data_IF_742733013673
#
_entry.id   IF_742733013673
#
_cell.length_a   1.000
_cell.length_b   1.000
_cell.length_c   1.000
_cell.angle_alpha   90.00
_cell.angle_beta   90.00
_cell.angle_gamma   90.00
#
_symmetry.space_group_name_H-M   'P 1'
#
loop_
_entity.id
_entity.type
_entity.pdbx_description
1 polymer ?
#
# COMPACT_ATOMS: atom_id res chain seq x y z
N UNK A 1 -16.05 12.51 20.54
CA UNK A 1 -14.67 13.42 20.56
C UNK A 1 -13.87 12.75 19.35
N UNK A 2 -13.84 13.17 18.55
CA UNK A 2 -12.86 13.14 17.58
C UNK A 2 -11.02 13.10 18.12
N UNK A 3 -10.74 11.99 18.14
CA UNK A 3 -8.78 11.97 18.65
C UNK A 3 -8.59 12.28 17.21
N UNK A 4 -7.12 13.24 17.43
CA UNK A 4 -6.40 13.81 16.67
C UNK A 4 -5.92 12.78 15.79
N UNK A 5 -6.66 12.17 14.59
CA UNK A 5 -5.80 11.08 13.28
C UNK A 5 -3.94 11.43 13.49
N UNK A 6 -3.32 10.49 14.57
CA UNK A 6 -1.91 10.97 13.77
C UNK A 6 -1.77 10.00 12.65
N UNK A 7 -1.07 10.64 12.15
CA UNK A 7 -0.89 9.55 10.58
C UNK A 7 1.21 9.75 10.47
N UNK A 8 1.47 8.33 10.40
CA UNK A 8 2.99 7.84 10.24
C UNK A 8 3.10 7.80 8.89
N UNK A 9 3.55 8.55 8.00
CA UNK A 9 4.43 7.98 6.89
C UNK A 9 5.09 7.61 6.43
N UNK A 10 5.85 6.75 7.30
CA UNK A 10 6.85 5.79 7.26
C UNK A 10 6.25 4.26 7.86
N UNK A 11 4.92 4.48 8.74
CA UNK A 11 4.53 3.28 9.05
C UNK A 11 3.66 2.73 7.56
N UNK A 12 3.02 3.69 7.10
CA UNK A 12 1.76 3.54 5.81
C UNK A 12 3.05 3.12 4.60
N UNK A 13 4.41 3.35 4.36
CA UNK A 13 4.98 2.58 3.33
C UNK A 13 5.58 1.13 4.49
N UNK A 14 5.92 0.80 4.81
CA UNK A 14 6.00 -0.53 5.88
C UNK A 14 5.17 -1.28 5.49
N UNK A 15 3.43 -0.73 5.50
CA UNK A 15 2.19 -1.77 5.58
C UNK A 15 2.33 -1.49 3.93
N UNK A 16 2.52 -0.64 2.84
CA UNK A 16 2.31 -0.80 1.49
C UNK A 16 3.42 -2.10 1.34
N UNK A 17 4.27 -2.12 1.64
CA UNK A 17 5.61 -3.25 1.47
C UNK A 17 4.91 -4.70 2.23
N UNK A 18 4.61 -4.54 3.22
CA UNK A 18 3.65 -5.59 3.39
C UNK A 18 2.83 -6.00 2.16
N UNK A 19 1.85 -5.24 1.88
CA UNK A 19 0.84 -5.56 1.31
C UNK A 19 1.57 -6.44 -0.10
N UNK A 20 2.73 -5.56 -0.48
CA UNK A 20 3.14 -5.76 -1.81
C UNK A 20 3.69 -7.02 -1.98
N UNK A 21 4.20 -7.78 -0.61
CA UNK A 21 5.03 -8.94 -0.76
C UNK A 21 3.83 -9.90 -0.31
N UNK A 22 2.69 -9.87 -0.07
CA UNK A 22 0.86 -10.54 -0.26
C UNK A 22 0.36 -10.79 -1.58
N UNK A 23 0.78 -9.45 -2.01
CA UNK A 23 0.37 -9.37 -3.49
C UNK A 23 1.14 -10.60 -4.62
N UNK A 24 2.25 -10.39 -4.43
CA UNK A 24 3.60 -11.09 -5.54
C UNK A 24 3.25 -12.91 -4.76
N UNK A 25 2.64 -13.03 -3.26
CA UNK A 25 2.39 -14.53 -3.30
C UNK A 25 1.35 -14.97 -3.98
N UNK A 26 -0.05 -14.07 -3.74
CA UNK A 26 -0.98 -14.41 -4.14
C UNK A 26 -0.51 -13.87 -6.06
N UNK A 27 -0.11 -13.60 -6.53
CA UNK A 27 0.38 -13.51 -7.83
C UNK A 27 0.85 -14.79 -8.52
N UNK A 28 2.14 -15.36 -7.51
CA UNK A 28 2.64 -16.78 -7.34
C UNK A 28 1.55 -17.78 -7.23
N UNK A 29 0.78 -17.83 -6.95
CA UNK A 29 -0.08 -18.91 -6.66
C UNK A 29 -1.33 -19.15 -7.97
N UNK A 30 -1.65 -17.55 -8.07
CA UNK A 30 -2.41 -17.80 -9.57
C UNK A 30 -1.78 -18.11 -10.34
N UNK A 31 -0.24 -18.00 -11.07
CA UNK A 31 0.31 -18.76 -11.65
C UNK A 31 0.49 -19.94 -11.94
N UNK A 32 1.09 -20.95 -10.29
CA UNK A 32 1.22 -22.14 -10.25
C UNK A 32 -0.57 -22.61 -10.26
N UNK A 33 -1.07 -22.01 -10.36
CA UNK A 33 -2.72 -22.49 -10.19
C UNK A 33 -2.81 -22.45 -12.00
N UNK A 34 -2.26 -21.91 -13.15
CA UNK A 34 -2.26 -22.20 -14.00
C UNK A 34 -1.05 -23.13 -14.81
N UNK A 35 -0.03 -23.63 -13.93
CA UNK A 35 1.06 -24.21 -14.43
C UNK A 35 0.55 -25.48 -14.07
N UNK A 36 -0.56 -26.06 -13.18
CA UNK A 36 -0.84 -26.83 -12.64
C UNK A 36 -1.96 -27.39 -14.08
N UNK A 37 -1.71 -26.34 -15.22
CA UNK A 37 -2.83 -26.57 -16.06
C UNK A 37 -2.54 -26.13 -17.79
N UNK A 38 -0.98 -26.82 -17.68
CA UNK A 38 -0.61 -26.79 -19.20
C UNK A 38 -0.84 -28.09 -19.55
N UNK A 39 -1.59 -28.34 -20.56
CA UNK A 39 -2.79 -29.14 -20.89
C UNK A 39 -3.22 -29.76 -20.23
N UNK A 40 -4.06 -29.23 -18.89
CA UNK A 40 -5.16 -29.04 -18.49
C UNK A 40 -5.10 -30.34 -17.38
N UNK A 41 -6.46 -30.43 -16.56
CA UNK A 41 -6.53 -31.91 -15.76
C UNK A 41 -6.91 -32.97 -16.77
N UNK A 42 -6.91 -32.57 -18.03
CA UNK A 42 -6.68 -33.63 -19.40
C UNK A 42 -5.43 -34.88 -18.82
N UNK A 43 -4.25 -34.02 -18.24
CA UNK A 43 -2.91 -34.33 -18.42
C UNK A 43 -2.53 -34.77 -16.67
N UNK A 44 -3.34 -34.48 -16.28
CA UNK A 44 -2.88 -34.86 -14.60
C UNK A 44 -4.12 -36.00 -14.20
N UNK A 45 -5.25 -36.56 -14.76
CA UNK A 45 -5.70 -37.65 -14.98
C UNK A 45 -5.38 -38.39 -15.92
N UNK A 46 -5.39 -39.65 -15.88
CA UNK A 46 -5.09 -40.70 -16.97
C UNK A 46 -7.07 -40.71 -17.94
N UNK A 47 -6.73 -41.41 -18.68
CA UNK A 47 -7.80 -41.66 -19.84
C UNK A 47 -9.45 -41.93 -18.37
N UNK A 48 -9.02 -42.68 -17.69
CA UNK A 48 -9.90 -42.97 -16.94
C UNK A 48 -10.72 -42.24 -15.89
N UNK A 49 -9.97 -41.30 -15.42
CA UNK A 49 -10.33 -40.51 -14.45
C UNK A 49 -10.42 -38.92 -15.43
N UNK A 50 -10.31 -38.88 -16.51
CA UNK A 50 -11.08 -37.49 -17.68
C UNK A 50 -11.76 -36.75 -17.11
N UNK A 51 -13.19 -37.13 -16.70
CA UNK A 51 -14.09 -36.85 -16.28
C UNK A 51 -14.08 -36.05 -14.75
N UNK A 52 -13.25 -36.61 -13.77
CA UNK A 52 -12.47 -35.29 -13.03
C UNK A 52 -12.35 -33.76 -13.38
N UNK A 53 -11.43 -33.96 -14.58
CA UNK A 53 -11.07 -32.64 -14.75
C UNK A 53 -12.10 -31.71 -15.32
N UNK A 54 -12.72 -32.56 -16.15
CA UNK A 54 -14.30 -31.29 -16.85
C UNK A 54 -15.11 -30.80 -15.52
N UNK A 55 -15.58 -31.69 -14.17
CA UNK A 55 -15.85 -31.58 -13.23
C UNK A 55 -15.35 -30.26 -12.39
N UNK A 56 -14.37 -30.39 -12.64
CA UNK A 56 -13.56 -28.89 -11.53
C UNK A 56 -12.89 -28.12 -12.45
N UNK A 57 -13.29 -28.08 -13.88
CA UNK A 57 -12.64 -26.91 -15.05
C UNK A 57 -13.17 -25.53 -14.04
N UNK A 58 -14.52 -25.49 -13.99
CA UNK A 58 -14.92 -24.39 -13.82
C UNK A 58 -14.56 -23.75 -12.26
N UNK A 59 -14.37 -24.49 -11.21
CA UNK A 59 -14.42 -24.16 -10.24
C UNK A 59 -12.69 -23.94 -10.37
N UNK A 60 -11.69 -24.03 -11.19
CA UNK A 60 -10.14 -24.03 -11.48
C UNK A 60 -9.99 -22.85 -12.45
N UNK A 61 -10.75 -22.29 -13.17
CA UNK A 61 -10.52 -21.02 -13.64
C UNK A 61 -11.61 -19.84 -12.62
N UNK A 62 -12.47 -20.13 -11.98
CA UNK A 62 -13.25 -19.37 -10.69
C UNK A 62 -12.22 -19.24 -9.76
N UNK A 63 -11.70 -20.14 -8.98
CA UNK A 63 -10.24 -19.83 -8.27
C UNK A 63 -9.13 -19.28 -9.26
N UNK A 64 -8.80 -18.80 -9.97
CA UNK A 64 -7.63 -18.61 -10.96
C UNK A 64 -8.02 -16.94 -11.12
N UNK A 65 -9.46 -16.70 -11.53
CA UNK A 65 -9.70 -15.51 -11.52
C UNK A 65 -9.89 -14.12 -10.27
N UNK A 66 -10.64 -15.24 -9.23
CA UNK A 66 -10.36 -14.46 -7.69
C UNK A 66 -9.13 -14.36 -7.23
N UNK A 67 -8.08 -14.91 -7.55
CA UNK A 67 -6.58 -14.90 -6.95
C UNK A 67 -6.11 -13.99 -8.08
N UNK A 68 -6.44 -13.42 -9.30
CA UNK A 68 -6.20 -12.67 -9.93
C UNK A 68 -6.77 -11.15 -9.77
N UNK A 69 -7.97 -10.80 -9.17
CA UNK A 69 -9.14 -9.92 -8.66
C UNK A 69 -8.26 -9.91 -7.35
N UNK A 70 -7.83 -10.72 -6.54
CA UNK A 70 -7.43 -10.37 -5.09
C UNK A 70 -5.97 -9.51 -5.46
N UNK A 71 -5.10 -10.03 -6.56
CA UNK A 71 -3.70 -9.58 -6.42
C UNK A 71 -4.03 -8.15 -6.90
N UNK A 72 -4.78 -8.00 -7.84
CA UNK A 72 -5.22 -6.28 -8.27
C UNK A 72 -5.41 -5.31 -7.39
N UNK A 73 -6.52 -5.73 -6.16
CA UNK A 73 -7.19 -5.14 -5.32
C UNK A 73 -5.76 -5.04 -4.09
N UNK A 74 -5.13 -5.68 -3.85
CA UNK A 74 -3.67 -5.83 -2.90
C UNK A 74 -2.71 -4.64 -3.76
N UNK A 75 -2.39 -4.93 -5.18
CA UNK A 75 -1.86 -3.61 -5.26
C UNK A 75 -2.36 -2.47 -5.28
N UNK A 76 -3.53 -2.45 -5.86
CA UNK A 76 -4.55 -0.65 -5.34
C UNK A 76 -4.14 -0.23 -4.23
N UNK A 77 -4.23 -1.18 -3.34
CA UNK A 77 -4.26 -0.46 -1.82
C UNK A 77 -2.84 -0.62 -1.45
N UNK A 78 -1.86 -0.90 -2.18
CA UNK A 78 -0.55 -0.72 -1.44
C UNK A 78 0.12 0.34 -2.59
N UNK A 79 -0.90 0.86 -3.64
CA UNK A 79 -0.27 2.43 -4.18
C UNK A 79 -1.11 3.44 -3.48
N UNK A 80 -2.45 3.36 -2.92
CA UNK A 80 -3.30 4.43 -2.54
C UNK A 80 -2.35 4.59 -1.34
N UNK A 81 -1.50 3.55 -0.25
CA UNK A 81 -1.13 3.83 1.08
C UNK A 81 0.52 4.34 0.73
N UNK A 82 0.94 3.85 -0.30
CA UNK A 82 2.29 4.99 -0.99
C UNK A 82 1.79 6.48 -1.03
N UNK A 83 1.06 6.56 -1.96
CA UNK A 83 0.28 7.76 -2.65
C UNK A 83 0.13 9.00 -1.07
N UNK A 84 -0.75 8.08 -0.05
CA UNK A 84 -0.72 8.47 1.37
C UNK A 84 0.51 9.07 1.95
N UNK A 85 1.19 8.05 2.05
CA UNK A 85 2.65 8.50 2.54
C UNK A 85 3.21 9.34 2.07
N UNK A 86 3.39 9.68 0.55
CA UNK A 86 3.46 11.13 -0.14
C UNK A 86 3.10 11.92 0.59
N UNK A 87 1.92 12.25 0.43
CA UNK A 87 0.72 13.59 0.51
C UNK A 87 1.08 14.12 2.16
N UNK A 88 0.73 12.76 3.12
CA UNK A 88 1.31 13.52 4.04
C UNK A 88 2.81 14.12 4.42
N UNK A 89 4.32 13.26 4.01
CA UNK A 89 4.94 13.41 4.34
C UNK A 89 5.16 15.05 3.71
N UNK A 90 5.06 15.58 2.31
CA UNK A 90 4.96 16.49 1.50
C UNK A 90 4.31 17.85 2.10
N UNK A 91 3.07 17.55 3.03
CA UNK A 91 2.24 18.69 3.73
C UNK A 91 2.77 18.59 5.38
N UNK A 92 4.07 17.65 5.95
CA UNK A 92 4.41 18.04 6.85
C UNK A 92 6.31 18.94 6.32
N UNK A 93 6.40 18.26 5.58
CA UNK A 93 7.60 19.28 4.83
C UNK A 93 7.11 20.71 4.27
N UNK A 94 5.72 21.25 3.61
CA UNK A 94 5.60 22.53 3.13
C UNK A 94 5.71 23.33 5.41
N UNK A 95 4.51 22.31 5.94
CA UNK A 95 4.21 23.09 7.28
C UNK A 95 5.40 23.61 7.99
N UNK A 96 6.85 22.41 8.23
CA UNK A 96 7.59 23.24 8.53
C UNK A 96 8.70 24.28 7.68
N UNK A 97 8.70 24.63 6.74
CA UNK A 97 9.29 25.54 5.93
C UNK A 97 8.61 26.64 5.53
N UNK A 98 7.06 26.76 6.09
CA UNK A 98 6.48 28.22 6.81
C UNK A 98 6.80 28.07 8.14
N UNK A 99 6.79 27.18 9.36
CA UNK A 99 7.38 27.90 10.50
C UNK A 99 8.75 27.87 10.49
N UNK A 100 9.79 27.35 9.97
CA UNK A 100 10.96 27.77 9.68
C UNK A 100 11.08 29.25 9.16
N UNK A 101 10.22 29.85 8.09
CA UNK A 101 10.18 30.96 7.61
C UNK A 101 9.69 32.07 8.98
N UNK A 102 8.60 31.78 9.25
CA UNK A 102 7.80 32.20 10.54
C UNK A 102 8.96 32.53 11.47
N UNK A 103 9.50 31.69 12.34
CA UNK A 103 10.59 31.55 13.12
C UNK A 103 11.69 32.85 12.84
N UNK A 104 11.84 32.66 11.85
CA UNK A 104 13.12 33.50 11.27
C UNK A 104 12.53 35.01 11.40
N UNK A 105 11.27 35.58 10.44
CA UNK A 105 10.74 36.70 10.72
C UNK A 105 10.28 37.11 12.09
N UNK A 106 10.29 36.47 13.21
CA UNK A 106 9.80 36.69 14.73
C UNK A 106 11.24 37.10 15.06
N UNK A 107 12.11 36.29 14.73
CA UNK A 107 13.92 36.45 15.38
C UNK A 107 13.95 38.17 14.30
N UNK A 108 13.73 38.19 13.61
CA UNK A 108 14.17 40.05 12.83
C UNK A 108 13.62 41.13 13.43
N UNK A 109 12.34 40.93 14.35
CA UNK A 109 11.39 41.60 14.91
C UNK A 109 11.91 42.24 16.24
N UNK A 110 12.47 43.66 16.44
CA UNK A 110 12.90 43.80 17.48
C UNK A 110 12.00 44.26 18.58
N UNK A 111 11.75 43.56 19.36
CA UNK A 111 10.74 43.73 20.83
C UNK A 111 11.07 45.08 21.46
N UNK A 112 9.89 46.11 21.33
CA UNK A 112 10.10 46.82 21.65
C UNK A 112 9.53 46.70 23.42
N UNK A 113 10.51 46.89 24.46
CA UNK A 113 10.33 47.13 25.76
C UNK A 113 11.20 46.89 26.22
N UNK A 114 12.69 46.49 26.01
CA UNK A 114 14.12 46.41 26.58
C UNK A 114 14.57 47.59 26.91
N UNK A 115 13.51 48.54 27.59
CA UNK A 115 14.32 49.62 28.43
C UNK A 115 13.91 49.29 30.29
N UNK A 116 15.18 49.61 30.84
CA UNK A 116 16.42 50.12 31.01
C UNK A 116 17.02 49.23 32.00
N UNK A 117 17.96 50.25 32.94
CA UNK A 117 17.57 51.47 33.61
C UNK A 117 18.28 52.87 33.33
N UNK A 118 17.31 53.99 33.64
CA UNK A 118 17.62 55.51 34.01
C UNK A 118 18.90 55.38 35.05
N UNK A 119 20.00 55.26 35.34
CA UNK A 119 20.65 56.20 35.75
C UNK A 119 21.79 56.49 35.41
#
# INVERSE_FOLDING_TARGET
>A
MTEPLQVDPSLLDKHAQHIAGVADKTAQAADAAKQVTPGGLDNAYGVLCQFFGQAIDTAGRFAQSVLADTTDALRKTQEGMTSASRQYSAQEDKSEELLQEIARQVEEVPVPGQGGPVE
#
